data_IF_973178493279
#
_entry.id   IF_973178493279
#
_cell.length_a   1.000
_cell.length_b   1.000
_cell.length_c   1.000
_cell.angle_alpha   90.00
_cell.angle_beta   90.00
_cell.angle_gamma   90.00
#
_symmetry.space_group_name_H-M   'P 1'
#
loop_
_entity.id
_entity.type
_entity.pdbx_description
1 polymer ?
#
# COMPACT_ATOMS: atom_id res chain seq x y z
N UNK A 1 11.02 2.52 -22.44
CA UNK A 1 10.09 2.97 -21.39
C UNK A 1 8.64 2.03 -21.42
N UNK A 2 8.64 1.35 -20.73
CA UNK A 2 7.53 0.41 -20.56
C UNK A 2 6.10 1.34 -20.22
N UNK A 3 5.38 1.33 -21.30
CA UNK A 3 4.13 2.00 -21.15
C UNK A 3 2.99 1.15 -20.05
N UNK A 4 2.67 1.42 -18.75
CA UNK A 4 1.61 1.05 -18.08
C UNK A 4 0.30 0.95 -18.52
N UNK A 5 -0.24 -0.05 -19.47
CA UNK A 5 -1.66 0.00 -19.91
C UNK A 5 -2.80 0.20 -19.26
N UNK A 6 -3.12 -0.01 -17.95
CA UNK A 6 -4.14 0.56 -16.94
C UNK A 6 -3.96 1.46 -16.36
N UNK A 7 -2.94 2.47 -16.66
CA UNK A 7 -2.66 3.68 -15.78
C UNK A 7 -2.29 3.51 -14.28
N UNK A 8 -2.40 4.06 -13.09
CA UNK A 8 -2.11 3.95 -12.24
C UNK A 8 -3.27 3.21 -11.16
N UNK A 9 -2.96 2.70 -9.86
CA UNK A 9 -4.20 1.65 -9.50
C UNK A 9 -5.55 2.58 -9.03
N UNK A 10 -5.34 3.55 -8.67
CA UNK A 10 -6.43 4.61 -8.51
C UNK A 10 -7.08 4.90 -9.57
N UNK A 11 -6.84 5.51 -10.84
CA UNK A 11 -7.63 5.94 -11.76
C UNK A 11 -7.90 3.97 -12.57
N UNK A 12 -7.49 3.44 -12.13
CA UNK A 12 -7.86 1.67 -12.71
C UNK A 12 -9.23 1.26 -11.93
N UNK A 13 -8.89 1.72 -10.78
CA UNK A 13 -10.13 1.52 -9.43
C UNK A 13 -11.95 1.96 -9.54
N UNK A 14 -11.13 3.49 -9.69
CA UNK A 14 -12.17 4.31 -10.46
C UNK A 14 -13.19 3.84 -11.56
N UNK A 15 -12.41 3.36 -13.12
CA UNK A 15 -13.14 3.23 -14.43
C UNK A 15 -13.44 1.66 -13.84
N UNK A 16 -12.75 0.59 -13.08
CA UNK A 16 -12.93 -0.96 -13.30
C UNK A 16 -13.53 -1.40 -12.33
N UNK A 17 -14.16 -0.87 -10.81
CA UNK A 17 -14.09 -1.25 -9.69
C UNK A 17 -16.01 -2.51 -9.72
N UNK A 18 -16.27 -1.80 -10.59
CA UNK A 18 -18.07 -2.45 -10.59
C UNK A 18 -17.83 -3.70 -11.23
N UNK A 19 -16.40 -4.31 -12.05
CA UNK A 19 -15.83 -5.11 -12.85
C UNK A 19 -15.64 -6.35 -12.06
N UNK A 20 -14.78 -5.63 -10.91
CA UNK A 20 -13.89 -6.28 -9.99
C UNK A 20 -14.39 -7.33 -9.11
N UNK A 21 -14.25 -8.60 -9.37
CA UNK A 21 -14.25 -9.93 -8.07
C UNK A 21 -13.49 -9.59 -7.23
N UNK A 22 -14.26 -10.14 -5.86
CA UNK A 22 -13.04 -10.38 -4.89
C UNK A 22 -11.85 -11.41 -4.68
N UNK A 23 -11.80 -12.01 -6.20
CA UNK A 23 -10.87 -12.60 -6.51
C UNK A 23 -9.82 -11.73 -7.36
N UNK A 24 -10.09 -10.64 -7.96
CA UNK A 24 -9.39 -9.43 -8.93
C UNK A 24 -8.42 -8.56 -7.41
N UNK A 25 -9.70 -8.50 -6.69
CA UNK A 25 -9.36 -7.60 -5.73
C UNK A 25 -8.34 -7.83 -4.70
N UNK A 26 -8.55 -9.30 -4.28
CA UNK A 26 -7.40 -10.08 -3.53
C UNK A 26 -5.99 -10.59 -4.66
N UNK A 27 -6.24 -10.47 -6.23
CA UNK A 27 -4.85 -10.81 -6.94
C UNK A 27 -4.01 -9.68 -6.94
N UNK A 28 -5.17 -8.26 -6.75
CA UNK A 28 -3.69 -7.30 -6.57
C UNK A 28 -3.32 -6.72 -5.00
N UNK A 29 -4.34 -7.25 -4.51
CA UNK A 29 -3.33 -6.62 -2.88
C UNK A 29 -2.13 -7.56 -2.71
N UNK A 30 -2.42 -9.03 -3.01
CA UNK A 30 -1.11 -10.21 -2.97
C UNK A 30 -0.06 -9.24 -3.97
N UNK A 31 -0.50 -8.90 -5.04
CA UNK A 31 0.68 -8.31 -5.84
C UNK A 31 1.40 -7.28 -5.34
N UNK A 32 0.72 -6.47 -4.79
CA UNK A 32 1.35 -5.43 -4.02
C UNK A 32 2.16 -5.79 -2.51
N UNK A 33 1.50 -6.88 -2.39
CA UNK A 33 2.32 -7.06 -1.12
C UNK A 33 3.89 -7.99 -1.45
N UNK A 34 3.73 -8.93 -2.63
CA UNK A 34 4.61 -9.34 -3.08
C UNK A 34 5.80 -8.63 -3.50
N UNK A 35 5.67 -7.55 -4.29
CA UNK A 35 6.65 -6.45 -4.62
C UNK A 35 7.02 -5.94 -3.59
N UNK A 36 5.88 -5.44 -2.45
CA UNK A 36 6.47 -5.02 -1.23
C UNK A 36 7.82 -6.05 -0.40
N UNK A 37 7.31 -6.97 -0.61
CA UNK A 37 7.91 -7.90 0.46
C UNK A 37 9.73 -8.32 0.25
N UNK A 38 9.61 -8.13 -1.39
CA UNK A 38 11.06 -7.84 -2.67
C UNK A 38 11.42 -6.99 -2.11
N UNK A 39 11.31 -5.82 -2.08
CA UNK A 39 11.42 -4.16 -1.46
C UNK A 39 12.31 -4.87 0.18
N UNK A 40 11.65 -4.96 1.13
CA UNK A 40 11.98 -5.19 2.48
C UNK A 40 12.76 -6.25 2.55
N UNK A 41 12.73 -7.65 1.86
CA UNK A 41 14.04 -8.43 2.22
C UNK A 41 15.83 -8.06 1.54
N UNK A 42 15.47 -6.85 0.33
CA UNK A 42 16.42 -6.12 0.26
C UNK A 42 17.15 -4.44 0.76
N UNK A 43 16.02 -5.09 2.51
CA UNK A 43 16.37 -3.86 3.06
C UNK A 43 15.71 -2.39 2.44
N UNK A 44 15.11 -2.32 1.07
CA UNK A 44 14.79 -1.34 0.71
C UNK A 44 13.35 -0.77 1.40
N UNK A 45 13.08 0.32 1.54
CA UNK A 45 11.91 1.07 2.29
C UNK A 45 11.37 2.12 0.73
N UNK A 46 9.54 1.77 0.80
CA UNK A 46 9.20 2.78 -0.05
C UNK A 46 9.22 3.64 0.22
N UNK A 47 8.70 4.25 1.47
CA UNK A 47 8.48 5.85 1.89
C UNK A 47 7.02 6.33 1.21
N UNK A 48 6.86 6.20 0.08
CA UNK A 48 5.91 6.86 -1.06
C UNK A 48 4.52 5.88 -1.07
N UNK A 49 4.29 4.59 -0.31
CA UNK A 49 3.55 3.87 -0.99
C UNK A 49 2.33 4.17 -1.16
N UNK A 50 1.54 4.59 -2.19
CA UNK A 50 -0.01 4.95 -2.30
C UNK A 50 -0.36 4.80 -3.96
N UNK A 51 -1.90 4.86 -3.73
CA UNK A 51 -2.84 4.31 -5.13
C UNK A 51 -1.84 4.92 -6.56
N UNK A 52 -1.33 5.91 -6.39
CA UNK A 52 -0.95 6.38 -7.76
C UNK A 52 0.94 6.10 -7.76
N UNK A 53 1.30 5.42 -7.01
CA UNK A 53 3.03 4.89 -6.73
C UNK A 53 2.61 3.19 -7.17
N UNK A 54 1.24 2.63 -7.46
CA UNK A 54 1.35 1.31 -8.23
C UNK A 54 0.52 1.72 -9.55
N UNK A 55 1.34 0.80 -10.36
CA UNK A 55 0.32 0.93 -11.75
C UNK A 55 -0.08 -0.76 -12.17
N UNK A 56 -0.87 -0.48 -13.10
CA UNK A 56 -1.33 -1.86 -13.34
C UNK A 56 -0.87 -1.99 -15.29
N UNK A 57 -0.62 -3.26 -14.99
CA UNK A 57 -0.15 -3.45 -16.21
C UNK A 57 -0.21 -5.21 -17.00
N UNK A 58 -0.74 -5.11 -17.89
CA UNK A 58 -1.33 -6.32 -18.20
C UNK A 58 -1.86 -7.20 -17.35
N UNK A 59 -3.06 -6.22 -16.81
CA UNK A 59 -4.02 -6.74 -15.18
C UNK A 59 -2.95 -7.16 -14.21
N UNK A 60 -2.06 -6.73 -13.82
CA UNK A 60 -0.93 -7.25 -12.61
C UNK A 60 -0.63 -5.57 -12.27
N UNK A 61 -0.64 -5.63 -10.86
CA UNK A 61 -0.10 -4.36 -10.16
C UNK A 61 1.50 -4.34 -9.63
N UNK A 62 2.01 -3.32 -10.08
CA UNK A 62 3.69 -2.91 -9.95
C UNK A 62 3.70 -2.08 -9.17
N UNK A 63 4.68 -1.73 -8.01
CA UNK A 63 4.98 -0.72 -7.40
C UNK A 63 6.19 -0.17 -8.42
N UNK A 64 5.91 1.08 -8.09
CA UNK A 64 6.78 2.70 -8.99
C UNK A 64 6.97 3.53 -7.70
N UNK A 65 7.70 4.06 -8.74
CA UNK A 65 8.42 5.57 -8.01
C UNK A 65 9.18 5.12 -6.81
N UNK A 66 10.08 5.00 -6.77
CA UNK A 66 11.36 4.51 -5.31
C UNK A 66 12.09 5.86 -5.60
N UNK A 67 11.98 7.07 -6.05
CA UNK A 67 12.45 8.27 -5.95
C UNK A 67 12.91 9.02 -4.54
N UNK A 68 11.88 8.31 -3.59
CA UNK A 68 12.62 9.01 -1.88
C UNK A 68 12.89 8.00 -1.15
N UNK A 69 13.06 6.17 -1.85
CA UNK A 69 13.33 5.13 -1.60
C UNK A 69 14.35 5.32 -1.28
N UNK A 70 15.29 4.71 0.52
CA UNK A 70 16.59 4.66 0.63
C UNK A 70 16.57 3.10 1.32
N UNK A 71 17.87 2.77 1.48
CA UNK A 71 18.24 1.91 2.49
C UNK A 71 18.46 2.40 3.85
N UNK A 72 17.70 1.38 4.42
CA UNK A 72 17.06 1.43 6.04
C UNK A 72 17.47 2.30 6.76
N UNK A 73 19.22 2.68 6.59
CA UNK A 73 19.92 3.29 7.39
C UNK A 73 20.32 5.41 7.34
N UNK A 74 19.60 5.28 6.01
CA UNK A 74 19.76 7.09 5.51
C UNK A 74 18.38 7.74 6.24
N UNK A 75 18.80 8.50 6.72
CA UNK A 75 17.90 10.03 7.31
C UNK A 75 17.22 10.90 6.13
N UNK A 76 15.61 11.07 6.03
CA UNK A 76 15.90 12.47 5.56
C UNK A 76 14.52 12.66 5.69
N UNK A 77 14.27 13.65 6.48
CA UNK A 77 12.87 14.87 6.36
C UNK A 77 12.35 15.64 5.19
N UNK A 78 10.72 14.39 5.25
CA UNK A 78 10.34 15.02 3.41
C UNK A 78 9.20 15.28 4.24
N UNK A 79 8.54 17.01 3.42
CA UNK A 79 7.79 17.58 3.98
C UNK A 79 6.05 16.80 3.52
N UNK A 80 4.98 16.94 3.53
CA UNK A 80 3.82 16.33 3.78
C UNK A 80 3.13 17.32 2.67
N UNK A 81 3.29 17.37 1.30
CA UNK A 81 3.55 17.85 0.30
C UNK A 81 1.73 17.98 -0.44
N UNK A 82 0.75 16.81 0.14
CA UNK A 82 -0.61 16.63 -0.42
C UNK A 82 -1.68 15.54 0.42
N UNK A 83 -2.53 16.22 0.26
CA UNK A 83 -3.96 16.16 1.10
C UNK A 83 -3.89 14.46 0.92
N UNK A 84 -4.13 13.63 -0.50
CA UNK A 84 -4.10 12.38 -1.04
C UNK A 84 -2.96 11.12 -0.49
N UNK A 85 -1.30 12.08 -0.05
CA UNK A 85 -0.71 10.85 0.55
C UNK A 85 -0.68 11.15 1.90
N UNK A 86 -1.59 11.83 2.81
CA UNK A 86 -1.23 11.86 3.93
C UNK A 86 -2.03 10.82 4.74
N UNK A 87 -3.07 10.31 4.34
CA UNK A 87 -4.01 8.95 4.53
C UNK A 87 -3.20 8.13 4.20
N UNK A 88 -2.05 7.76 3.21
CA UNK A 88 -1.24 6.44 3.68
C UNK A 88 -0.26 6.93 4.76
N UNK A 89 0.09 8.12 5.42
CA UNK A 89 0.95 8.08 5.74
C UNK A 89 0.80 7.57 7.42
N UNK A 90 2.21 6.71 7.88
CA UNK A 90 1.60 6.20 9.50
C UNK A 90 1.83 7.26 10.24
N UNK A 91 0.53 7.08 11.35
CA UNK A 91 0.30 8.27 11.84
C UNK A 91 1.25 8.86 13.21
N UNK A 92 2.39 7.67 13.34
CA UNK A 92 3.72 8.12 14.56
C UNK A 92 4.29 8.96 13.99
N UNK A 93 4.65 9.45 12.58
CA UNK A 93 5.19 10.11 11.18
C UNK A 93 4.62 11.34 11.18
N UNK A 94 3.40 11.06 11.33
CA UNK A 94 2.04 12.79 11.05
C UNK A 94 1.96 12.90 12.14
N UNK A 95 2.30 12.74 13.62
CA UNK A 95 2.34 13.45 15.10
C UNK A 95 3.99 13.57 15.07
N UNK A 96 4.91 12.99 14.51
CA UNK A 96 6.40 13.10 14.70
C UNK A 96 7.01 13.25 13.36
N UNK A 97 7.53 14.16 12.81
CA UNK A 97 8.10 14.45 11.91
C UNK A 97 9.69 13.36 11.47
N UNK A 98 10.58 13.28 13.24
CA UNK A 98 12.09 12.88 13.21
C UNK A 98 11.76 11.48 14.04
N UNK A 99 10.03 10.98 14.22
CA UNK A 99 9.98 9.41 13.70
C UNK A 99 10.53 8.74 12.67
N UNK A 100 11.28 7.88 13.23
CA UNK A 100 12.03 6.60 11.79
C UNK A 100 11.10 6.16 11.04
N UNK A 101 11.63 6.19 9.78
CA UNK A 101 10.81 5.82 8.90
C UNK A 101 10.74 3.95 8.58
N UNK A 102 10.28 3.51 8.85
CA UNK A 102 10.30 2.02 9.31
C UNK A 102 9.63 0.65 8.13
N UNK A 103 9.74 -0.62 8.17
CA UNK A 103 9.42 -1.26 7.40
C UNK A 103 7.44 -1.25 7.86
N UNK A 104 7.24 -0.98 9.31
CA UNK A 104 6.19 -1.15 9.58
C UNK A 104 5.38 0.10 9.80
N UNK A 105 6.25 1.36 8.71
CA UNK A 105 5.60 1.86 8.68
C UNK A 105 4.87 2.04 6.68
N UNK A 106 5.54 1.53 5.86
CA UNK A 106 5.38 0.94 4.97
C UNK A 106 4.16 -0.05 4.53
N UNK A 107 3.74 -0.78 5.97
CA UNK A 107 2.76 -1.51 5.98
C UNK A 107 1.62 -0.72 6.62
N UNK A 108 1.56 0.28 7.07
CA UNK A 108 0.55 1.02 7.40
C UNK A 108 0.09 1.40 6.21
N UNK A 109 0.76 2.22 5.07
CA UNK A 109 0.31 2.31 3.59
C UNK A 109 -0.29 1.23 2.76
N UNK A 110 0.50 0.20 3.06
CA UNK A 110 -0.29 -0.98 2.33
C UNK A 110 -1.64 -1.53 2.74
N UNK A 111 -1.76 -1.18 4.31
CA UNK A 111 -3.45 -1.58 4.67
C UNK A 111 -4.15 -0.16 4.70
N UNK A 112 -3.92 0.51 4.07
CA UNK A 112 -4.54 1.89 3.81
C UNK A 112 -5.39 1.27 2.08
N UNK A 113 -4.16 1.07 1.54
CA UNK A 113 -4.40 0.75 0.00
C UNK A 113 -5.08 -0.43 -0.12
N UNK A 114 -4.94 -1.41 0.44
CA UNK A 114 -5.86 -2.78 1.15
C UNK A 114 -7.32 -2.12 0.76
N UNK A 115 -7.57 -1.35 2.01
CA UNK A 115 -9.23 -0.41 2.21
C UNK A 115 -9.34 0.50 0.62
N UNK A 116 -8.79 0.89 0.04
CA UNK A 116 -8.61 1.23 -1.26
C UNK A 116 -9.25 0.71 -2.04
N UNK A 117 -8.78 -0.80 -2.30
CA UNK A 117 -8.67 -1.92 -3.38
C UNK A 117 -10.42 -1.98 -2.82
N UNK A 118 -10.90 -2.34 -1.81
CA UNK A 118 -11.97 -2.58 -1.47
C UNK A 118 -13.18 -1.84 -1.53
N UNK A 119 -12.86 -0.81 -1.31
CA UNK A 119 -13.73 0.39 -1.11
C UNK A 119 -14.14 1.62 -3.06
N UNK A 120 -12.87 1.19 -4.09
CA UNK A 120 -12.88 1.48 -5.46
C UNK A 120 -12.70 3.03 -5.13
N UNK A 121 -12.16 4.01 -4.05
CA UNK A 121 -12.27 5.22 -3.90
C UNK A 121 -11.32 5.59 -3.50
N UNK A 122 -10.70 6.94 -2.79
CA UNK A 122 -9.90 7.44 -2.15
C UNK A 122 -10.21 7.06 -0.97
N UNK A 123 -8.84 7.01 0.18
CA UNK A 123 -9.31 7.67 1.36
C UNK A 123 -9.54 8.51 1.93
N UNK A 124 -10.48 9.01 2.74
CA UNK A 124 -11.34 10.02 3.50
C UNK A 124 -11.74 11.01 2.23
N UNK A 125 -11.86 10.53 1.10
CA UNK A 125 -12.59 11.41 0.36
C UNK A 125 -14.17 11.92 0.58
N UNK A 126 -14.94 11.55 1.43
CA UNK A 126 -16.06 11.98 1.98
C UNK A 126 -16.02 12.66 3.27
N UNK A 127 -15.18 13.03 3.82
CA UNK A 127 -14.85 12.86 5.49
C UNK A 127 -15.46 14.73 5.07
N UNK A 128 -16.11 15.33 6.25
CA UNK A 128 -16.56 16.63 6.36
C UNK A 128 -15.32 17.83 6.47
N UNK A 129 -14.09 17.06 6.55
CA UNK A 129 -12.77 18.52 6.43
C UNK A 129 -13.30 19.05 4.99
N UNK A 130 -12.59 20.64 5.04
CA UNK A 130 -12.86 20.99 3.76
C UNK A 130 -11.90 20.38 2.77
N UNK A 131 -11.86 20.39 1.49
CA UNK A 131 -11.20 19.64 0.24
C UNK A 131 -9.65 20.04 1.10
N UNK A 132 -9.21 21.28 1.65
CA UNK A 132 -7.82 21.47 1.52
C UNK A 132 -7.16 21.60 3.05
N UNK A 133 -8.00 21.06 3.94
CA UNK A 133 -7.54 20.72 5.53
C UNK A 133 -6.68 19.39 5.86
N UNK A 134 -5.35 19.36 4.95
CA UNK A 134 -4.36 18.46 5.50
C UNK A 134 -3.92 18.21 7.32
N UNK A 135 -4.22 19.35 7.78
CA UNK A 135 -3.79 19.22 9.13
C UNK A 135 -5.05 18.53 10.11
N UNK A 136 -6.25 19.07 9.71
CA UNK A 136 -7.06 18.24 10.28
C UNK A 136 -7.48 16.97 9.86
N UNK A 137 -6.94 16.41 8.54
CA UNK A 137 -7.31 15.09 8.41
C UNK A 137 -5.76 14.47 9.11
N UNK A 138 -4.68 15.02 8.98
CA UNK A 138 -3.79 13.93 9.88
C UNK A 138 -3.95 14.46 11.47
N UNK A 139 -4.56 15.20 12.22
CA UNK A 139 -4.55 15.10 13.48
C UNK A 139 -5.85 14.00 13.74
N UNK A 140 -7.02 13.77 12.62
CA UNK A 140 -7.79 12.76 12.88
C UNK A 140 -7.26 11.60 12.72
N UNK A 141 -6.13 11.15 11.81
CA UNK A 141 -5.26 9.91 11.50
C UNK A 141 -4.95 10.15 13.23
N UNK A 142 -4.08 10.90 13.73
CA UNK A 142 -3.04 11.02 14.71
C UNK A 142 -3.98 9.97 16.01
N UNK A 143 -5.42 10.43 16.11
CA UNK A 143 -6.16 10.08 17.23
C UNK A 143 -6.67 9.15 16.73
N UNK A 144 -6.87 8.12 15.93
CA UNK A 144 -7.08 7.16 15.38
C UNK A 144 -8.21 6.26 14.09
N UNK A 145 -8.54 7.69 14.02
CA UNK A 145 -9.71 7.79 12.72
C UNK A 145 -8.99 6.90 11.50
N UNK A 146 -9.94 6.25 11.06
CA UNK A 146 -10.06 4.91 10.16
C UNK A 146 -11.11 4.90 9.40
N UNK A 147 -11.06 4.74 7.72
CA UNK A 147 -12.11 4.28 7.38
C UNK A 147 -13.35 3.78 7.71
N UNK A 148 -14.39 3.67 7.20
CA UNK A 148 -15.14 2.45 7.76
C UNK A 148 -15.24 1.09 7.06
N UNK A 149 -15.16 -0.11 7.27
CA UNK A 149 -15.74 -1.23 6.54
C UNK A 149 -16.52 -1.22 5.44
N UNK A 150 -16.09 -1.27 4.06
CA UNK A 150 -16.99 -1.54 3.03
C UNK A 150 -18.02 -2.82 2.92
N UNK A 151 -19.48 -2.88 3.19
CA UNK A 151 -19.99 -3.77 3.08
C UNK A 151 -19.70 -4.92 2.40
N UNK A 152 -20.11 -6.05 2.53
CA UNK A 152 -19.51 -7.53 1.91
C UNK A 152 -18.24 -7.70 1.47
N UNK A 153 -17.36 -6.87 2.41
CA UNK A 153 -15.78 -7.00 2.69
C UNK A 153 -15.51 -8.48 3.48
N UNK A 154 -14.96 -9.73 2.05
CA UNK A 154 -14.58 -10.92 3.18
C UNK A 154 -13.91 -10.36 4.76
N UNK A 155 -14.15 -11.27 5.86
CA UNK A 155 -13.81 -11.32 6.57
C UNK A 155 -12.49 -11.48 7.13
N UNK A 156 -11.57 -12.03 6.53
CA UNK A 156 -9.95 -12.65 6.28
C UNK A 156 -9.51 -11.21 5.77
N UNK A 157 -10.05 -10.63 4.89
CA UNK A 157 -9.61 -9.56 4.10
C UNK A 157 -9.80 -7.74 5.08
N UNK A 158 -10.76 -8.28 5.37
CA UNK A 158 -10.96 -7.08 6.57
C UNK A 158 -10.35 -6.29 7.83
N UNK A 159 -9.94 -8.27 8.59
CA UNK A 159 -9.32 -7.86 9.69
C UNK A 159 -7.21 -8.13 9.20
N UNK A 160 -7.13 -8.00 7.70
CA UNK A 160 -5.98 -8.08 7.53
C UNK A 160 -5.64 -6.80 7.22
N UNK A 161 -6.47 -6.08 6.89
CA UNK A 161 -5.89 -4.53 6.36
C UNK A 161 -6.16 -3.49 7.67
N UNK A 162 -7.30 -4.12 8.53
CA UNK A 162 -6.59 -3.38 10.01
C UNK A 162 -5.65 -3.76 10.90
N UNK A 163 -5.60 -4.81 11.04
CA UNK A 163 -4.00 -5.44 11.70
C UNK A 163 -2.76 -4.48 10.73
N UNK A 164 -2.75 -4.22 9.95
CA UNK A 164 -1.52 -3.44 8.66
C UNK A 164 -1.24 -2.08 9.04
N UNK A 165 -2.76 -1.79 9.34
CA UNK A 165 -3.01 0.34 9.66
C UNK A 165 -3.00 0.20 11.21
N UNK A 166 -2.50 -0.73 11.85
CA UNK A 166 -3.00 -0.42 13.12
C UNK A 166 -2.25 0.95 14.29
N UNK A 167 -2.51 1.49 14.71
CA UNK A 167 -1.83 2.80 15.66
C UNK A 167 -0.87 2.72 15.96
N UNK A 168 -0.43 1.34 16.46
CA UNK A 168 1.14 1.25 16.86
C UNK A 168 1.71 0.35 15.93
N UNK A 169 3.12 0.77 15.45
CA UNK A 169 3.83 -0.10 14.80
C UNK A 169 4.37 -1.40 14.98
N UNK A 170 4.40 -1.82 16.06
CA UNK A 170 4.74 -2.99 16.41
C UNK A 170 3.69 -3.99 16.44
N UNK A 171 2.58 -3.75 16.25
CA UNK A 171 1.10 -4.26 16.14
C UNK A 171 1.23 -4.70 14.66
N UNK A 172 1.63 -4.06 14.33
CA UNK A 172 1.47 -4.91 12.71
C UNK A 172 2.07 -5.60 11.94
N UNK A 173 1.75 -6.98 11.28
CA UNK A 173 2.66 -7.49 10.91
C UNK A 173 3.46 -7.76 10.15
N UNK A 174 4.60 -8.40 9.92
CA UNK A 174 5.22 -8.15 8.58
C UNK A 174 5.05 -8.62 7.74
N UNK A 175 5.67 -7.94 6.43
CA UNK A 175 5.45 -8.30 4.69
C UNK A 175 5.19 -9.61 5.10
N UNK A 176 6.13 -10.19 5.39
CA UNK A 176 6.60 -11.78 4.81
C UNK A 176 5.61 -12.59 5.69
N UNK A 177 5.26 -12.42 6.85
CA UNK A 177 3.98 -13.04 7.52
C UNK A 177 2.47 -13.01 6.56
N UNK A 178 2.60 -11.56 6.06
CA UNK A 178 1.15 -11.28 5.14
C UNK A 178 1.10 -12.20 3.72
N UNK A 179 2.54 -12.27 2.82
CA UNK A 179 2.41 -13.10 1.75
C UNK A 179 2.41 -14.63 2.13
N UNK A 180 3.04 -15.10 3.03
CA UNK A 180 2.97 -16.38 3.53
C UNK A 180 2.54 -17.26 3.94
N UNK A 181 1.31 -16.42 4.88
CA UNK A 181 0.30 -17.21 5.95
C UNK A 181 -0.76 -16.35 5.71
N UNK A 182 -1.01 -15.10 5.34
CA UNK A 182 -2.45 -14.23 5.43
C UNK A 182 -3.02 -14.60 3.71
N UNK A 183 -2.11 -13.89 3.07
CA UNK A 183 -2.20 -14.44 1.36
C UNK A 183 -2.90 -16.06 0.97
N UNK A 184 -1.85 -16.83 1.39
CA UNK A 184 -1.93 -18.32 1.21
C UNK A 184 -3.21 -19.28 1.52
N UNK A 185 -3.93 -18.21 2.91
CA UNK A 185 -4.60 -18.86 3.56
C UNK A 185 -6.23 -17.76 2.60
N UNK A 186 -5.58 -17.26 1.96
CA UNK A 186 -7.06 -16.62 0.45
C UNK A 186 -6.60 -17.37 -0.52
N UNK A 187 -5.53 -18.25 -0.35
CA UNK A 187 -6.02 -18.94 -2.01
C UNK A 187 -4.60 -18.28 -2.72
N UNK A 188 -4.03 -17.29 -2.46
CA UNK A 188 -2.92 -17.05 -3.01
C UNK A 188 -1.43 -17.29 -2.21
N UNK A 189 -0.81 -18.53 -2.43
CA UNK A 189 0.45 -18.78 -2.10
C UNK A 189 1.27 -19.08 -3.27
N UNK A 190 2.64 -18.95 -2.76
CA UNK A 190 3.74 -20.20 -3.55
C UNK A 190 3.43 -21.22 -3.64
N UNK A 191 3.24 -21.46 -4.97
CA UNK A 191 3.02 -22.93 -5.48
C UNK A 191 4.88 -23.22 -4.76
N UNK A 192 5.33 -24.26 -4.40
CA UNK A 192 6.41 -24.14 -3.41
C UNK A 192 7.40 -25.03 -4.70
N UNK A 193 7.06 -25.43 -5.98
CA UNK A 193 7.31 -25.90 -6.88
C UNK A 193 7.64 -24.76 -8.25
N UNK A 194 7.16 -23.54 -7.95
CA UNK A 194 7.05 -22.71 -9.06
C UNK A 194 7.69 -21.70 -8.17
N UNK A 195 8.74 -21.37 -7.87
CA UNK A 195 9.53 -20.40 -7.81
C UNK A 195 10.07 -19.58 -8.92
N UNK A 196 9.63 -18.08 -9.23
CA UNK A 196 9.23 -17.75 -10.28
C UNK A 196 10.42 -16.63 -9.85
N UNK A 197 11.16 -17.74 -9.82
CA UNK A 197 12.94 -16.37 -10.24
C UNK A 197 13.25 -16.73 -11.61
N UNK A 198 12.53 -16.79 -12.61
CA UNK A 198 12.93 -16.72 -14.15
C UNK A 198 12.09 -16.60 -14.65
N UNK A 199 11.11 -16.42 -14.62
CA UNK A 199 9.64 -16.06 -15.30
C UNK A 199 8.72 -14.73 -14.68
N UNK A 200 8.97 -13.57 -14.94
CA UNK A 200 8.26 -12.07 -14.53
C UNK A 200 7.92 -11.85 -13.22
N UNK A 201 8.67 -12.10 -11.97
CA UNK A 201 8.82 -10.73 -11.20
C UNK A 201 9.57 -9.49 -11.49
N UNK A 202 8.71 -8.96 -12.58
CA UNK A 202 8.47 -7.85 -13.03
C UNK A 202 8.37 -6.85 -11.79
N UNK A 203 9.09 -6.71 -10.51
CA UNK A 203 9.11 -5.35 -9.86
C UNK A 203 9.92 -4.47 -11.27
N UNK A 204 9.31 -3.54 -11.92
CA UNK A 204 10.64 -2.61 -12.44
C UNK A 204 10.78 -1.82 -11.82
N UNK A 205 12.05 -1.74 -10.86
CA UNK A 205 13.05 -1.29 -10.89
C UNK A 205 13.58 -0.17 -11.54
N UNK A 206 12.51 0.65 -11.50
CA UNK A 206 12.91 2.12 -12.60
C UNK A 206 14.08 2.77 -11.55
N UNK A 207 15.27 2.04 -11.31
CA UNK A 207 16.19 2.83 -11.13
C UNK A 207 16.31 4.31 -12.15
N UNK A 208 15.66 5.66 -11.70
CA UNK A 208 16.41 6.42 -12.76
C UNK A 208 18.01 6.66 -11.65
N UNK A 209 18.75 6.02 -12.67
CA UNK A 209 20.16 7.16 -12.51
C UNK A 209 20.10 8.58 -12.67
N UNK A 210 20.45 8.92 -11.82
CA UNK A 210 20.50 10.38 -12.36
C UNK A 210 21.63 11.05 -10.85
#
# INVERSE_FOLDING_TARGET
MQYADGGDLRHYLENNFEKLTWIDKKKLAYQIADGLNYLHNENVLHRDLHSRNVVIHENNAKIIDFGISRIQNQESGGFIRNRGVIAYMDPKRISDPDFPYTKSSDIYSFGVLMWEISSGRPPFKNNSFSQNDITALGISITNGAREKTIPNTPKEYEILYKNCWDQEPNNRPTICKIVLEKFAKMGFGINANKHPLIEGIYCIIYIQWF
#
